data_IF_984213441250
#
_entry.id   IF_984213441250
#
_cell.length_a   1.000
_cell.length_b   1.000
_cell.length_c   1.000
_cell.angle_alpha   90.00
_cell.angle_beta   90.00
_cell.angle_gamma   90.00
#
_symmetry.space_group_name_H-M   'P 1'
#
loop_
_entity.id
_entity.type
_entity.pdbx_description
1 polymer ?
#
# COMPACT_ATOMS: atom_id res chain seq x y z
N UNK A 1 -4.57 -38.54 18.88
CA UNK A 1 -4.76 -37.29 19.58
C UNK A 1 -2.86 -37.07 19.38
N UNK A 2 -3.10 -35.88 18.79
CA UNK A 2 -1.67 -34.79 19.30
C UNK A 2 -1.63 -33.48 17.99
N UNK A 3 -2.48 -32.79 18.27
CA UNK A 3 -2.02 -31.29 18.04
C UNK A 3 -1.86 -30.86 16.46
N UNK A 4 -2.92 -30.42 15.76
CA UNK A 4 -2.81 -29.36 14.31
C UNK A 4 -2.17 -28.27 15.11
N UNK A 5 -1.14 -28.16 14.81
CA UNK A 5 -0.38 -26.63 15.43
C UNK A 5 -0.46 -26.28 13.65
N UNK A 6 -1.94 -25.25 13.71
CA UNK A 6 -1.74 -24.10 13.19
C UNK A 6 -1.27 -22.44 13.58
N UNK A 7 -0.12 -22.63 13.04
CA UNK A 7 0.32 -21.14 13.26
C UNK A 7 -0.27 -19.83 12.76
N UNK A 8 -0.61 -19.31 13.49
CA UNK A 8 -1.28 -18.46 12.58
C UNK A 8 -0.22 -17.12 12.57
N UNK A 9 0.56 -16.95 11.93
CA UNK A 9 1.16 -16.08 11.87
C UNK A 9 2.19 -16.03 10.29
N UNK A 10 1.27 -15.55 9.49
CA UNK A 10 1.78 -15.30 7.88
C UNK A 10 0.74 -14.48 7.26
N UNK A 11 0.07 -13.30 7.89
CA UNK A 11 -1.11 -12.58 6.95
C UNK A 11 -0.24 -11.84 5.78
N UNK A 12 -0.10 -12.97 5.01
CA UNK A 12 -0.45 -12.60 3.79
C UNK A 12 -2.13 -12.46 2.97
N UNK A 13 -2.47 -11.58 3.64
CA UNK A 13 -3.70 -11.67 2.88
C UNK A 13 -3.52 -11.09 1.66
N UNK A 14 -3.49 -11.89 0.57
CA UNK A 14 -3.43 -11.71 -1.52
C UNK A 14 -4.63 -10.58 -1.35
N UNK A 15 -4.56 -9.60 -0.86
CA UNK A 15 -5.63 -8.83 -1.75
C UNK A 15 -5.81 -8.37 -3.28
N UNK A 16 -6.57 -8.55 -4.09
CA UNK A 16 -7.15 -9.28 -5.27
C UNK A 16 -6.75 -7.32 -5.69
N UNK A 17 -6.14 -6.50 -5.79
CA UNK A 17 -6.39 -5.43 -6.73
C UNK A 17 -7.26 -5.24 -8.01
N UNK A 18 -7.97 -4.20 -7.97
CA UNK A 18 -9.01 -4.30 -9.04
C UNK A 18 -9.06 -2.96 -9.61
N UNK A 19 -9.69 -3.05 -11.04
CA UNK A 19 -9.64 -1.65 -11.51
C UNK A 19 -9.97 -0.43 -10.89
N UNK A 20 -10.77 -0.42 -10.08
CA UNK A 20 -11.31 0.71 -8.97
C UNK A 20 -10.51 1.01 -8.16
N UNK A 21 -9.39 -0.11 -7.39
CA UNK A 21 -8.89 0.66 -5.93
C UNK A 21 -7.71 0.92 -6.80
N UNK A 22 -7.05 0.89 -7.90
CA UNK A 22 -6.05 1.14 -8.38
C UNK A 22 -5.56 2.60 -8.37
N UNK A 23 -7.17 3.42 -9.26
CA UNK A 23 -7.17 4.85 -9.11
C UNK A 23 -6.75 5.26 -7.69
N UNK A 24 -7.47 5.24 -7.01
CA UNK A 24 -7.69 5.60 -5.39
C UNK A 24 -6.12 5.33 -5.20
N UNK A 25 -5.70 4.43 -5.19
CA UNK A 25 -4.18 4.08 -4.36
C UNK A 25 -3.31 5.54 -5.45
N UNK A 26 -3.12 5.60 -6.28
CA UNK A 26 -2.28 6.91 -7.17
C UNK A 26 -3.00 8.06 -6.62
N UNK A 27 -4.22 8.59 -6.58
CA UNK A 27 -4.78 9.62 -5.68
C UNK A 27 -4.27 9.94 -4.36
N UNK A 28 -4.41 9.02 -3.27
CA UNK A 28 -3.97 8.97 -2.17
C UNK A 28 -2.60 8.81 -2.15
N UNK A 29 -1.56 8.02 -3.16
CA UNK A 29 -0.13 8.79 -3.14
C UNK A 29 0.28 9.62 -3.53
N UNK A 30 -0.45 10.48 -4.84
CA UNK A 30 -0.08 12.01 -4.82
C UNK A 30 -0.12 12.96 -4.10
N UNK A 31 -1.87 12.85 -3.02
CA UNK A 31 -2.70 13.23 -1.90
C UNK A 31 -1.26 13.53 -0.77
N UNK A 32 -0.76 12.16 -0.45
CA UNK A 32 0.76 12.33 0.16
C UNK A 32 2.46 12.76 -0.05
N UNK A 33 2.11 12.73 -1.57
CA UNK A 33 3.46 13.26 -2.25
C UNK A 33 3.30 14.94 -2.26
N UNK A 34 2.19 15.44 -2.80
CA UNK A 34 1.70 16.93 -2.67
C UNK A 34 1.70 17.43 -1.36
N UNK A 35 1.25 16.98 -0.16
CA UNK A 35 0.98 17.42 1.16
C UNK A 35 2.61 18.07 1.78
N UNK A 36 3.58 17.96 1.47
CA UNK A 36 4.71 18.25 1.46
C UNK A 36 5.60 17.45 2.58
N UNK A 37 4.43 16.04 2.95
CA UNK A 37 5.32 15.41 3.92
C UNK A 37 5.57 14.07 2.98
N UNK A 38 6.24 14.43 2.13
CA UNK A 38 7.11 13.77 1.00
C UNK A 38 8.46 13.94 2.18
N UNK A 39 8.93 13.37 3.06
CA UNK A 39 10.10 13.61 3.57
C UNK A 39 11.36 13.27 2.75
N UNK A 40 12.28 13.60 2.42
CA UNK A 40 13.12 13.52 1.39
C UNK A 40 13.92 12.01 1.49
N UNK A 41 13.71 11.12 2.94
CA UNK A 41 13.58 10.13 2.79
C UNK A 41 12.69 9.00 1.77
N UNK A 42 11.51 9.67 1.46
CA UNK A 42 11.09 8.73 0.03
C UNK A 42 11.61 8.45 -0.84
N UNK A 43 12.28 9.88 -1.68
CA UNK A 43 12.89 10.05 -2.61
C UNK A 43 14.05 9.25 -2.80
N UNK A 44 14.83 8.84 -1.92
CA UNK A 44 16.09 7.98 -1.39
C UNK A 44 15.51 6.34 -0.65
N UNK A 45 14.98 5.92 0.00
CA UNK A 45 14.40 4.87 0.63
C UNK A 45 12.94 4.32 0.10
N UNK A 46 12.07 4.98 -0.51
CA UNK A 46 10.90 4.45 -0.47
C UNK A 46 9.78 5.00 0.52
N UNK A 47 8.74 4.74 0.41
CA UNK A 47 7.59 4.60 1.60
C UNK A 47 7.90 4.21 2.73
N UNK A 48 7.81 5.41 3.86
CA UNK A 48 7.92 4.71 5.61
C UNK A 48 6.95 4.11 5.81
N UNK A 49 7.00 3.21 7.18
CA UNK A 49 6.14 2.56 7.31
C UNK A 49 4.79 3.22 8.02
N UNK A 50 5.08 4.37 8.38
CA UNK A 50 4.34 5.71 8.75
C UNK A 50 3.21 6.10 7.46
N UNK A 51 3.96 5.96 6.38
CA UNK A 51 3.39 6.49 5.27
C UNK A 51 2.46 5.73 4.77
N UNK A 52 3.08 3.91 4.99
CA UNK A 52 1.58 3.21 4.00
C UNK A 52 1.16 2.44 5.31
N UNK A 53 1.18 3.11 6.28
CA UNK A 53 -0.27 2.79 6.92
C UNK A 53 -1.09 3.83 7.39
N UNK A 54 -1.00 4.96 6.99
CA UNK A 54 -1.92 6.10 6.62
C UNK A 54 -2.23 5.91 5.43
N UNK A 55 -1.24 5.84 3.94
CA UNK A 55 -2.13 5.32 2.67
C UNK A 55 -3.61 3.88 3.29
N UNK A 56 -2.99 3.02 3.86
CA UNK A 56 -3.63 2.05 4.17
C UNK A 56 -5.12 2.30 4.52
N UNK A 57 -4.84 3.21 5.68
CA UNK A 57 -6.31 3.86 6.28
C UNK A 57 -7.20 4.49 5.76
N UNK A 58 -6.47 5.74 4.65
CA UNK A 58 -6.89 6.35 3.88
C UNK A 58 -8.04 5.73 2.77
N UNK A 59 -7.33 4.96 2.10
CA UNK A 59 -8.17 4.09 1.34
C UNK A 59 -9.48 3.17 1.71
N UNK A 60 -9.10 2.37 3.17
CA UNK A 60 -9.97 1.90 3.93
C UNK A 60 -11.35 3.15 3.76
N UNK A 61 -11.04 3.94 4.19
CA UNK A 61 -11.81 5.12 4.32
C UNK A 61 -12.55 4.86 3.40
N UNK A 62 -12.12 5.75 2.02
CA UNK A 62 -12.80 5.49 0.38
C UNK A 62 -13.57 4.57 0.47
N UNK A 63 -12.82 3.06 0.48
CA UNK A 63 -13.48 1.90 -0.19
C UNK A 63 -14.43 1.45 0.83
N UNK A 64 -14.46 1.60 1.94
CA UNK A 64 -14.77 0.24 3.24
C UNK A 64 -14.34 -0.46 3.51
N UNK A 65 -12.80 -0.48 2.77
CA UNK A 65 -12.23 -2.37 3.08
C UNK A 65 -10.97 -1.78 4.63
N UNK A 66 -10.49 -3.23 4.40
CA UNK A 66 -9.27 -3.46 5.70
C UNK A 66 -8.11 -4.02 4.78
N UNK A 67 -7.61 -3.26 4.71
CA UNK A 67 -6.11 -3.02 4.24
C UNK A 67 -4.76 -2.91 5.82
N UNK A 68 -4.24 -3.24 5.40
CA UNK A 68 -3.01 -3.15 6.23
C UNK A 68 -2.18 -2.45 5.20
N UNK A 69 -1.08 -1.99 5.65
CA UNK A 69 0.71 -1.01 5.77
C UNK A 69 1.23 -2.27 4.35
N UNK A 70 1.53 -3.80 4.70
CA UNK A 70 2.01 -5.09 3.33
C UNK A 70 0.98 -4.78 2.46
N UNK A 71 -0.22 -4.67 2.33
CA UNK A 71 -1.05 -4.80 1.10
C UNK A 71 -0.57 -3.60 0.58
N UNK A 72 -0.57 -2.59 0.97
CA UNK A 72 -0.02 -1.82 0.01
C UNK A 72 0.90 -1.44 -0.59
N UNK A 73 2.25 -1.86 0.30
CA UNK A 73 3.47 -2.38 0.00
C UNK A 73 3.75 -3.49 -1.02
N UNK A 74 3.03 -4.11 -0.92
CA UNK A 74 3.07 -5.14 -1.86
C UNK A 74 2.60 -4.69 -3.47
N UNK A 75 1.74 -3.93 -3.56
CA UNK A 75 1.19 -3.27 -4.44
C UNK A 75 1.79 -2.26 -5.10
N UNK A 76 2.58 -1.43 -4.41
CA UNK A 76 3.63 -0.85 -4.50
C UNK A 76 4.63 -1.05 -5.18
N UNK A 77 5.53 -2.10 -4.93
CA UNK A 77 6.67 -2.97 -5.84
C UNK A 77 5.81 -3.60 -7.16
N UNK A 78 4.97 -4.19 -7.27
CA UNK A 78 4.26 -4.17 -8.15
C UNK A 78 4.42 -3.20 -9.16
N UNK A 79 3.83 -1.98 -8.70
CA UNK A 79 3.54 -0.98 -9.87
C UNK A 79 4.48 -0.08 -9.65
N UNK A 80 5.53 -0.76 -9.13
CA UNK A 80 7.21 0.03 -9.50
C UNK A 80 8.06 -0.58 -10.33
N UNK A 81 7.73 -2.50 -10.70
CA UNK A 81 7.86 -2.75 -11.60
C UNK A 81 7.63 -3.25 -12.85
N UNK A 82 6.17 -2.75 -13.14
CA UNK A 82 5.01 -2.58 -13.99
C UNK A 82 5.57 -1.14 -14.81
N UNK A 83 5.59 0.05 -14.09
CA UNK A 83 5.91 1.48 -14.68
C UNK A 83 4.65 1.81 -13.81
N UNK A 84 4.00 1.99 -13.65
CA UNK A 84 2.33 2.59 -13.48
C UNK A 84 2.61 3.63 -12.12
N UNK A 85 3.92 3.23 -11.25
CA UNK A 85 4.47 4.40 -10.85
C UNK A 85 4.99 5.85 -11.37
N UNK A 86 6.00 5.25 -12.62
CA UNK A 86 6.59 6.16 -13.15
C UNK A 86 5.71 6.78 -14.26
N UNK A 87 4.20 6.03 -14.73
CA UNK A 87 3.47 7.13 -15.49
C UNK A 87 2.49 8.00 -14.48
N UNK A 88 2.08 7.62 -13.13
CA UNK A 88 1.20 8.49 -12.37
C UNK A 88 2.31 9.76 -12.23
N UNK A 89 3.23 10.15 -12.38
CA UNK A 89 4.46 10.87 -11.63
C UNK A 89 4.89 10.75 -10.39
N UNK A 90 4.94 9.67 -10.16
CA UNK A 90 5.25 9.35 -8.68
C UNK A 90 6.60 8.91 -8.03
#
# INVERSE_FOLDING_TARGET
MASGGVNPMSGNSRVTWNANMEPILIEVLLEEATSGRRNSYIAINGWTTASLKRIANEINRRLNMTLVSDNVRSKLKIMKKDGTLDQAGL
#
